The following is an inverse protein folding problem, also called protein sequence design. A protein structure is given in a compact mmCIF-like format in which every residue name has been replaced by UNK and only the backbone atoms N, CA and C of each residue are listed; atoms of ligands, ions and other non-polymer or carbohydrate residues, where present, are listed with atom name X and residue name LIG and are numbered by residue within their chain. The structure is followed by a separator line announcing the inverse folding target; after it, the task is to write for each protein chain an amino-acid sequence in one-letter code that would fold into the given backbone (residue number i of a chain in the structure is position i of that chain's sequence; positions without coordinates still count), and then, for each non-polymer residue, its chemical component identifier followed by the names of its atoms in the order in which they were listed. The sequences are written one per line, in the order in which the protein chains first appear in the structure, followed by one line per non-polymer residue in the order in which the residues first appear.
data_IF_044705854148
#
_entry.id   IF_044705854148
#
_cell.length_a   1.000
_cell.length_b   1.000
_cell.length_c   1.000
_cell.angle_alpha   90.00
_cell.angle_beta   90.00
_cell.angle_gamma   90.00
#
_symmetry.space_group_name_H-M   'P 1'
#
loop_
_entity.id
_entity.type
_entity.pdbx_description
1 polymer ?
#
# COMPACT_ATOMS: atom_id res chain seq x y z
N UNK A 1 -3.93 19.62 11.64
CA UNK A 1 -5.41 20.04 11.33
C UNK A 1 -5.59 21.29 10.71
N UNK A 2 -5.80 22.48 11.05
CA UNK A 2 -5.58 23.92 10.67
C UNK A 2 -5.02 24.16 8.96
N UNK A 3 -3.83 23.86 8.87
CA UNK A 3 -2.62 23.72 8.15
C UNK A 3 -2.87 22.76 6.94
N UNK A 4 -3.93 21.47 7.02
CA UNK A 4 -3.93 20.48 6.52
C UNK A 4 -5.15 20.66 5.83
N UNK A 5 -6.52 21.62 6.32
CA UNK A 5 -7.51 22.20 5.86
C UNK A 5 -7.23 22.70 4.54
N UNK A 6 -6.39 23.99 4.81
CA UNK A 6 -5.81 25.13 4.04
C UNK A 6 -4.98 24.27 2.69
N UNK A 7 -3.91 23.36 2.74
CA UNK A 7 -3.34 22.82 1.64
C UNK A 7 -4.52 22.03 1.24
N UNK A 8 -5.42 21.23 1.99
CA UNK A 8 -7.11 21.21 0.88
C UNK A 8 -7.52 21.98 0.01
N UNK A 9 -7.88 22.91 0.93
CA UNK A 9 -8.82 24.44 -0.72
C UNK A 9 -7.32 24.76 -1.60
N UNK A 10 -6.21 24.48 -1.21
CA UNK A 10 -5.30 25.39 -2.21
C UNK A 10 -5.35 24.16 -3.43
N UNK A 11 -5.74 22.77 -3.26
CA UNK A 11 -5.91 21.99 -3.70
C UNK A 11 -7.41 21.88 -5.17
N UNK A 12 -8.17 22.99 -4.54
CA UNK A 12 -9.04 23.11 -5.20
C UNK A 12 -10.23 22.51 -5.10
N UNK A 13 -10.60 21.77 -3.85
CA UNK A 13 -11.19 20.69 -3.39
C UNK A 13 -12.92 22.04 -2.66
N UNK A 14 -14.04 21.29 -2.89
CA UNK A 14 -14.95 21.62 -2.99
C UNK A 14 -15.68 22.08 -1.34
N UNK A 15 -16.37 23.10 -0.96
CA UNK A 15 -16.36 22.55 0.34
C UNK A 15 -16.54 21.11 0.96
N UNK A 16 -17.95 20.91 0.19
CA UNK A 16 -18.08 19.19 0.78
C UNK A 16 -17.15 18.42 0.92
N UNK A 17 -15.67 18.59 0.23
CA UNK A 17 -15.19 17.52 0.40
C UNK A 17 -14.37 17.53 1.59
N UNK A 18 -14.02 18.88 2.30
CA UNK A 18 -13.19 19.50 3.04
C UNK A 18 -14.08 18.62 4.40
N UNK A 19 -15.44 18.66 4.26
CA UNK A 19 -16.07 18.04 5.10
C UNK A 19 -16.03 16.48 4.72
N UNK A 20 -16.25 15.84 4.56
CA UNK A 20 -15.79 14.39 3.80
C UNK A 20 -14.25 14.31 4.55
N UNK A 21 -13.20 14.97 4.18
CA UNK A 21 -12.00 14.69 4.80
C UNK A 21 -12.11 14.81 6.16
N UNK A 22 -12.12 15.69 6.58
CA UNK A 22 -12.98 16.14 7.91
C UNK A 22 -13.43 14.83 8.76
N UNK A 23 -14.54 13.82 8.47
CA UNK A 23 -15.31 13.32 8.77
C UNK A 23 -14.12 11.80 8.42
N UNK A 24 -13.49 12.20 7.87
CA UNK A 24 -12.46 10.60 7.13
C UNK A 24 -11.10 10.73 8.76
N UNK A 25 -10.81 11.91 8.60
CA UNK A 25 -9.52 12.24 9.89
C UNK A 25 -10.42 11.62 11.16
N UNK A 26 -11.54 12.35 11.62
CA UNK A 26 -12.43 12.05 13.14
C UNK A 26 -12.33 10.72 13.11
N UNK A 27 -12.66 9.66 12.66
CA UNK A 27 -13.39 8.34 12.44
C UNK A 27 -11.85 7.74 12.60
N UNK A 28 -10.80 8.05 11.61
CA UNK A 28 -9.34 7.00 11.93
C UNK A 28 -8.99 7.70 13.42
N UNK A 29 -9.00 9.08 13.63
CA UNK A 29 -8.79 9.07 15.09
C UNK A 29 -9.87 8.78 16.46
N UNK A 30 -10.70 8.63 15.96
CA UNK A 30 -11.13 7.60 17.18
C UNK A 30 -10.95 6.55 17.16
N UNK A 31 -10.43 5.81 16.65
CA UNK A 31 -10.03 4.23 16.01
C UNK A 31 -8.47 4.28 16.60
N UNK A 32 -8.02 5.41 16.90
CA UNK A 32 -6.41 5.89 17.62
C UNK A 32 -5.50 4.88 16.75
N UNK A 33 -4.22 4.00 17.84
CA UNK A 33 -3.46 3.07 17.46
C UNK A 33 -3.92 2.42 16.46
N UNK A 34 -4.41 1.79 16.64
CA UNK A 34 -5.32 0.32 16.11
C UNK A 34 -5.41 0.37 14.50
N UNK A 35 -6.07 1.88 14.55
CA UNK A 35 -6.40 2.77 13.15
C UNK A 35 -7.71 1.98 12.24
N UNK A 36 -8.06 2.73 10.83
CA UNK A 36 -9.21 1.50 10.32
C UNK A 36 -8.99 0.65 9.08
N UNK A 37 -8.98 -0.07 8.86
CA UNK A 37 -8.75 -1.13 7.26
C UNK A 37 -9.51 0.27 6.79
N UNK A 38 -9.27 -0.35 5.14
CA UNK A 38 -9.53 0.61 3.84
C UNK A 38 -10.98 0.05 3.53
N UNK A 39 -11.43 -0.86 3.70
CA UNK A 39 -12.83 -1.86 3.16
C UNK A 39 -13.63 -1.42 3.99
N UNK A 40 -12.94 -1.24 5.29
CA UNK A 40 -14.27 0.15 6.47
C UNK A 40 -14.82 0.94 6.22
N UNK A 41 -13.23 1.76 5.89
CA UNK A 41 -13.79 3.00 5.24
C UNK A 41 -14.96 3.32 4.16
N UNK A 42 -14.45 2.05 2.97
CA UNK A 42 -15.28 2.50 1.83
C UNK A 42 -16.52 1.91 2.35
N UNK A 43 -16.88 1.32 3.39
CA UNK A 43 -18.44 0.79 3.86
C UNK A 43 -18.99 1.91 4.18
N UNK A 44 -17.91 2.30 5.39
CA UNK A 44 -19.01 3.79 6.24
C UNK A 44 -19.37 4.61 5.38
N UNK A 45 -18.23 5.25 4.02
CA UNK A 45 -18.24 6.47 3.67
C UNK A 45 -18.63 5.92 2.24
N UNK A 46 -19.82 5.89 1.82
CA UNK A 46 -20.38 5.51 0.42
C UNK A 46 -21.25 7.48 0.32
N UNK A 47 -19.67 8.21 -0.19
CA UNK A 47 -19.99 9.58 -0.08
C UNK A 47 -21.20 9.91 -1.14
N UNK A 48 -22.20 10.49 -1.30
CA UNK A 48 -23.31 11.06 -2.30
C UNK A 48 -22.93 12.56 -2.15
N UNK A 49 -22.24 13.22 -3.23
CA UNK A 49 -22.28 14.20 -3.32
C UNK A 49 -20.21 15.07 -2.81
N UNK A 50 -19.61 15.49 -3.95
CA UNK A 50 -18.47 15.10 -3.94
C UNK A 50 -17.91 14.46 -4.93
N UNK A 51 -17.41 14.79 -6.39
CA UNK A 51 -17.68 14.20 -7.86
C UNK A 51 -15.70 13.27 -7.41
N UNK A 52 -15.28 13.36 -6.09
CA UNK A 52 -14.11 12.51 -5.84
C UNK A 52 -14.79 11.27 -5.26
N UNK A 53 -13.93 10.41 -4.94
CA UNK A 53 -13.68 9.19 -4.30
C UNK A 53 -13.44 8.90 -3.42
N UNK A 54 -13.59 8.17 -2.47
CA UNK A 54 -13.20 8.06 -1.03
C UNK A 54 -11.56 7.72 -1.29
N UNK A 55 -11.48 7.12 -2.18
CA UNK A 55 -9.89 6.40 -2.34
C UNK A 55 -8.87 7.82 -3.08
N UNK A 56 -9.25 8.96 -3.41
CA UNK A 56 -9.16 9.94 -4.20
C UNK A 56 -8.60 10.83 -2.74
N UNK A 57 -9.80 10.91 -1.53
CA UNK A 57 -9.62 11.78 -0.46
C UNK A 57 -8.42 11.00 0.38
N UNK A 58 -8.33 9.85 0.16
CA UNK A 58 -7.30 8.86 0.90
C UNK A 58 -6.05 9.30 0.11
N UNK A 59 -5.80 9.20 -0.75
CA UNK A 59 -4.52 9.19 -1.82
C UNK A 59 -3.89 11.03 -1.52
N UNK A 60 -4.92 11.78 -1.16
CA UNK A 60 -4.34 13.51 -0.81
C UNK A 60 -4.36 13.31 0.15
N UNK A 61 -4.97 12.61 1.30
CA UNK A 61 -4.58 12.78 2.93
C UNK A 61 -2.95 12.05 2.92
N UNK A 62 -3.01 10.89 2.27
CA UNK A 62 -1.73 10.48 2.32
C UNK A 62 -0.17 11.48 1.81
N UNK A 63 -0.99 11.99 0.89
CA UNK A 63 0.45 12.78 0.42
C UNK A 63 0.52 14.02 1.19
N UNK A 64 -0.18 14.45 1.85
CA UNK A 64 -0.50 15.57 2.86
C UNK A 64 0.59 15.10 4.36
N UNK A 65 0.97 13.71 4.11
CA UNK A 65 1.75 13.13 5.27
C UNK A 65 1.00 12.61 6.07
N UNK A 66 -0.68 13.15 6.51
CA UNK A 66 -1.36 12.61 7.82
C UNK A 66 -1.73 11.01 7.99
N UNK A 67 -1.53 10.33 7.13
CA UNK A 67 -2.23 9.09 6.88
C UNK A 67 -1.32 8.26 6.99
N UNK A 68 -0.99 7.18 7.74
CA UNK A 68 0.02 6.44 7.21
C UNK A 68 -0.22 5.10 7.23
N UNK A 69 -0.21 4.52 6.49
CA UNK A 69 -0.70 2.60 6.51
C UNK A 69 0.16 1.78 7.57
N UNK A 70 -0.11 1.67 8.03
CA UNK A 70 0.56 0.14 9.59
C UNK A 70 -0.12 -0.84 8.95
N UNK A 71 0.16 -1.75 10.02
CA UNK A 71 -0.34 -3.38 9.77
C UNK A 71 0.24 -4.36 10.00
N UNK A 72 0.01 -5.58 10.21
CA UNK A 72 0.53 -6.55 10.48
C UNK A 72 0.04 -8.03 9.49
N UNK A 73 -1.31 -8.14 9.71
CA UNK A 73 -2.29 -8.67 8.66
C UNK A 73 -2.70 -8.23 7.58
N UNK A 74 -3.09 -6.93 7.76
CA UNK A 74 -3.76 -6.17 7.12
C UNK A 74 -3.40 -4.51 7.25
N UNK A 75 -3.63 -4.20 6.03
CA UNK A 75 -3.61 -2.60 5.60
C UNK A 75 -4.13 -1.89 6.47
N UNK A 76 -4.13 -0.87 7.87
CA UNK A 76 -4.53 0.09 8.40
C UNK A 76 -4.03 1.48 7.99
N UNK A 77 -4.92 2.00 8.10
CA UNK A 77 -5.13 3.75 8.35
C UNK A 77 -4.47 4.59 9.51
N UNK A 78 -4.10 4.72 9.71
CA UNK A 78 -3.59 5.40 11.07
C UNK A 78 -3.10 6.85 10.73
N UNK A 79 -3.44 8.05 11.99
CA UNK A 79 -2.84 9.46 11.76
C UNK A 79 -1.47 9.13 12.27
N UNK A 80 -0.92 9.92 11.58
CA UNK A 80 0.82 10.16 11.66
C UNK A 80 0.82 10.22 13.21
N UNK A 81 0.03 11.31 14.14
CA UNK A 81 0.35 11.69 15.21
C UNK A 81 0.17 10.56 16.16
N UNK A 82 -0.71 9.38 16.07
CA UNK A 82 -1.00 8.01 16.82
C UNK A 82 -0.11 6.85 16.21
N UNK A 83 1.31 7.68 15.38
CA UNK A 83 1.71 6.61 14.64
C UNK A 83 3.00 5.60 14.93
N UNK A 84 3.38 6.40 16.63
CA UNK A 84 4.28 6.34 17.49
C UNK A 84 4.94 4.85 17.63
N UNK A 85 3.44 4.29 18.13
CA UNK A 85 3.52 2.85 18.48
C UNK A 85 4.56 1.82 16.96
N UNK A 86 4.23 1.81 16.17
CA UNK A 86 4.52 1.92 14.81
C UNK A 86 5.38 1.93 14.40
N UNK A 87 6.57 3.05 15.10
CA UNK A 87 7.97 3.44 14.42
C UNK A 87 8.86 2.90 15.11
N UNK A 88 9.90 2.94 15.29
CA UNK A 88 11.37 2.79 16.23
C UNK A 88 11.74 4.47 15.70
N UNK A 89 12.48 4.94 16.81
CA UNK A 89 12.86 6.12 16.95
C UNK A 89 14.19 5.90 17.10
N UNK A 90 14.87 6.45 15.14
CA UNK A 90 16.29 6.50 15.38
C UNK A 90 17.03 7.28 16.35
N UNK A 91 17.79 6.92 17.33
CA UNK A 91 18.55 7.81 18.22
C UNK A 91 20.10 8.70 17.13
N UNK A 92 19.54 9.10 16.38
CA UNK A 92 20.56 10.26 15.95
C UNK A 92 20.95 11.28 16.93
N UNK A 93 22.00 11.51 17.94
CA UNK A 93 21.99 12.88 18.29
C UNK A 93 22.50 14.17 17.21
N UNK A 94 21.74 14.88 16.83
CA UNK A 94 21.52 16.15 16.80
C UNK A 94 20.16 16.70 16.21
N UNK A 95 19.17 17.06 16.19
CA UNK A 95 18.23 18.25 15.84
C UNK A 95 17.00 17.28 14.92
N UNK A 96 17.20 16.09 14.41
CA UNK A 96 15.45 15.83 14.08
C UNK A 96 15.16 13.62 13.95
N UNK A 97 15.25 13.71 15.39
CA UNK A 97 14.67 12.47 15.61
C UNK A 97 13.91 12.17 14.52
N UNK A 98 14.30 11.02 13.67
CA UNK A 98 13.48 10.45 12.78
C UNK A 98 13.04 9.48 13.10
N UNK A 99 11.60 8.75 13.13
CA UNK A 99 10.92 7.62 12.94
C UNK A 99 10.88 6.83 12.35
N UNK A 100 11.44 5.87 12.13
CA UNK A 100 11.61 4.55 10.98
C UNK A 100 10.33 3.39 11.21
N UNK A 101 9.84 3.44 9.95
CA UNK A 101 8.67 2.27 9.88
C UNK A 101 9.38 1.07 10.25
N UNK A 102 9.64 0.00 10.98
CA UNK A 102 10.36 -1.36 10.89
C UNK A 102 10.35 -2.24 9.68
N UNK A 103 11.21 -1.94 8.97
CA UNK A 103 10.84 -3.44 7.47
C UNK A 103 12.43 -3.99 7.85
N UNK A 104 12.42 -5.36 7.41
CA UNK A 104 13.22 -6.28 6.59
C UNK A 104 14.80 -5.35 5.86
N UNK A 105 14.19 -4.83 5.06
CA UNK A 105 15.07 -4.29 4.22
C UNK A 105 15.51 -2.60 4.72
N UNK A 106 15.05 -2.04 5.67
CA UNK A 106 15.69 -0.99 6.00
C UNK A 106 16.63 -0.72 7.11
N UNK A 107 17.77 -0.26 7.37
CA UNK A 107 18.42 0.59 7.81
C UNK A 107 18.05 0.89 9.41
N UNK A 108 18.70 1.03 10.61
CA UNK A 108 18.31 1.60 11.84
C UNK A 108 18.50 3.37 11.47
N UNK A 109 19.28 3.54 10.32
CA UNK A 109 19.05 4.99 9.89
C UNK A 109 17.85 5.60 9.23
N UNK A 110 16.74 4.97 8.87
CA UNK A 110 15.60 4.85 7.73
C UNK A 110 16.27 4.15 6.41
N UNK A 111 17.76 4.19 6.05
CA UNK A 111 18.18 3.85 5.02
C UNK A 111 18.01 3.27 4.05
N UNK A 112 17.59 2.68 3.21
CA UNK A 112 17.40 1.38 2.31
C UNK A 112 18.53 0.38 2.22
N UNK A 113 18.13 -0.45 2.80
CA UNK A 113 19.21 -1.92 2.33
C UNK A 113 18.49 -2.68 1.16
N UNK A 114 19.11 -2.43 -0.02
CA UNK A 114 19.15 -2.52 -1.06
C UNK A 114 19.23 -4.21 -1.14
N UNK A 115 20.54 -4.71 -0.42
CA UNK A 115 21.03 -6.28 -1.08
C UNK A 115 19.84 -7.44 -0.49
N UNK A 116 19.28 -7.08 0.84
CA UNK A 116 18.17 -6.94 1.10
C UNK A 116 16.99 -7.49 0.33
N UNK A 117 16.48 -6.15 0.22
CA UNK A 117 15.16 -5.88 -0.81
C UNK A 117 15.58 -6.59 -2.14
N UNK A 118 16.44 -6.46 -2.76
CA UNK A 118 16.93 -7.32 -4.69
C UNK A 118 16.60 -9.04 -3.72
N UNK A 119 17.12 -9.47 -3.23
CA UNK A 119 16.77 -10.77 -2.32
C UNK A 119 15.02 -11.05 -2.13
N UNK A 120 14.63 -10.23 -1.54
CA UNK A 120 13.13 -10.13 -1.12
C UNK A 120 12.66 -10.14 -2.37
N UNK A 121 12.41 -9.14 -3.24
CA UNK A 121 11.81 -8.89 -4.67
C UNK A 121 12.36 -10.01 -5.75
N UNK A 122 13.30 -11.03 -5.75
CA UNK A 122 14.04 -11.69 -6.62
C UNK A 122 13.25 -13.23 -5.64
N UNK A 123 12.98 -13.64 -4.46
CA UNK A 123 12.14 -14.62 -3.61
C UNK A 123 10.61 -14.75 -4.60
N UNK A 124 10.40 -13.41 -4.08
CA UNK A 124 8.82 -13.57 -4.29
C UNK A 124 8.39 -13.64 -5.51
N UNK A 125 9.04 -12.80 -6.87
CA UNK A 125 8.96 -13.09 -8.40
C UNK A 125 9.72 -14.35 -8.83
N UNK A 126 10.42 -15.29 -8.05
CA UNK A 126 10.38 -16.66 -8.07
C UNK A 126 9.36 -17.72 -7.77
N UNK A 127 8.95 -16.88 -6.68
CA UNK A 127 7.57 -17.83 -6.61
C UNK A 127 6.04 -17.59 -7.44
N UNK A 128 6.12 -16.24 -7.81
CA UNK A 128 5.26 -15.97 -8.71
C UNK A 128 5.50 -16.60 -10.22
N UNK A 129 6.90 -16.75 -10.68
CA UNK A 129 6.48 -17.45 -11.81
C UNK A 129 6.39 -18.81 -11.87
N UNK A 130 6.74 -19.17 -10.64
CA UNK A 130 7.18 -21.00 -10.45
C UNK A 130 5.09 -21.41 -10.02
N UNK A 131 4.23 -20.11 -9.93
CA UNK A 131 2.93 -20.15 -9.62
C UNK A 131 2.16 -19.42 -9.98
N UNK A 132 1.82 -18.96 -11.37
CA UNK A 132 1.57 -18.32 -11.90
C UNK A 132 -0.78 -18.15 -11.27
N UNK A 133 -1.38 -16.71 -10.84
CA UNK A 133 -2.10 -16.84 -10.98
C UNK A 133 -2.57 -16.96 -9.41
N UNK A 134 -1.28 -17.12 -8.43
CA UNK A 134 -1.49 -17.13 -6.78
C UNK A 134 -2.35 -15.88 -6.37
N UNK A 135 -2.65 -16.11 -5.09
CA UNK A 135 -3.16 -14.77 -4.27
C UNK A 135 -2.17 -14.74 -3.57
N UNK A 136 -2.44 -13.33 -2.47
CA UNK A 136 -1.95 -12.68 -1.70
C UNK A 136 -1.69 -14.26 -0.59
N UNK A 137 -2.64 -14.43 -0.25
CA UNK A 137 -3.05 -15.56 1.08
C UNK A 137 -1.93 -16.51 0.50
N UNK A 138 -2.06 -17.23 -0.15
CA UNK A 138 -0.69 -18.35 -0.45
C UNK A 138 0.63 -17.91 -0.73
N UNK A 139 0.69 -16.71 -1.11
CA UNK A 139 1.98 -15.76 -0.76
C UNK A 139 2.57 -15.76 0.84
N UNK A 140 1.59 -15.38 1.54
CA UNK A 140 1.56 -15.01 3.10
C UNK A 140 1.79 -16.59 4.29
N UNK A 141 1.35 -17.77 3.37
CA UNK A 141 1.42 -19.01 3.98
C UNK A 141 2.78 -19.55 3.45
N UNK A 142 3.79 -19.29 2.24
CA UNK A 142 4.91 -19.25 1.88
C UNK A 142 6.21 -18.57 2.60
N UNK A 143 5.61 -17.55 3.12
CA UNK A 143 6.57 -16.81 3.52
C UNK A 143 7.00 -16.23 5.02
N UNK A 144 5.65 -16.81 5.54
CA UNK A 144 5.41 -17.08 7.35
C UNK A 144 6.61 -17.60 7.98
N UNK A 145 7.28 -17.77 8.52
CA UNK A 145 7.04 -16.66 9.52
C UNK A 145 7.99 -15.47 9.03
N UNK A 146 8.46 -15.35 8.37
CA UNK A 146 9.88 -14.85 7.89
C UNK A 146 9.93 -13.00 7.20
N UNK A 147 8.30 -13.09 6.67
CA UNK A 147 7.92 -11.63 6.47
C UNK A 147 6.48 -11.51 7.00
N UNK A 148 5.96 -10.44 7.29
CA UNK A 148 4.42 -10.01 7.78
C UNK A 148 3.64 -9.82 6.41
N UNK A 149 2.21 -9.98 6.55
CA UNK A 149 1.70 -9.94 5.28
C UNK A 149 1.32 -8.92 4.62
N UNK A 150 1.99 -7.68 5.85
CA UNK A 150 1.75 -6.35 4.91
C UNK A 150 2.79 -6.11 4.54
N UNK A 151 3.97 -6.56 4.62
CA UNK A 151 5.66 -6.37 4.08
C UNK A 151 5.53 -7.15 2.90
N UNK A 152 4.84 -8.35 2.26
CA UNK A 152 4.75 -8.89 1.13
C UNK A 152 3.80 -8.04 0.27
N UNK A 153 2.71 -7.56 1.16
CA UNK A 153 2.00 -6.66 -0.08
C UNK A 153 3.01 -5.03 -0.33
N UNK A 154 3.51 -4.68 0.34
CA UNK A 154 4.67 -3.70 0.05
C UNK A 154 5.56 -4.41 -1.43
N UNK A 155 6.32 -5.32 -0.82
CA UNK A 155 6.65 -5.98 -2.07
C UNK A 155 6.21 -6.48 -3.66
N UNK A 156 5.22 -6.61 -3.42
CA UNK A 156 4.33 -6.95 -4.27
C UNK A 156 3.68 -5.55 -5.47
N UNK A 157 3.55 -4.72 -4.65
CA UNK A 157 3.15 -3.36 -4.73
C UNK A 157 4.61 -2.78 -5.86
N UNK A 158 5.61 -3.07 -5.10
CA UNK A 158 7.01 -2.76 -5.93
C UNK A 158 7.42 -3.24 -7.37
N UNK A 159 7.15 -4.65 -7.21
CA UNK A 159 6.69 -5.60 -8.54
C UNK A 159 6.15 -5.05 -9.91
N UNK A 160 4.77 -4.47 -9.21
CA UNK A 160 3.72 -3.99 -9.87
C UNK A 160 4.10 -2.71 -10.70
N UNK A 161 4.97 -2.16 -10.15
CA UNK A 161 5.31 -0.56 -10.28
C UNK A 161 6.52 -1.24 -11.57
N UNK A 162 7.33 -2.06 -11.25
CA UNK A 162 8.07 -2.27 -12.02
C UNK A 162 7.42 -3.00 -13.63
N UNK A 163 6.59 -3.51 -13.13
CA UNK A 163 5.56 -3.89 -14.48
C UNK A 163 6.30 -5.22 -14.53
N UNK A 164 6.83 -6.21 -13.53
CA UNK A 164 6.96 -7.45 -13.37
C UNK A 164 5.65 -8.56 -12.75
N UNK A 165 4.94 -8.00 -12.14
CA UNK A 165 3.89 -8.67 -11.96
C UNK A 165 2.35 -8.08 -12.15
N UNK A 166 1.39 -8.55 -13.10
CA UNK A 166 -0.13 -7.94 -13.12
C UNK A 166 -0.97 -8.42 -12.07
N UNK A 167 -1.78 -7.50 -11.34
CA UNK A 167 -2.97 -7.78 -10.57
C UNK A 167 -4.28 -8.08 -11.25
N UNK A 168 -4.95 -8.69 -10.96
CA UNK A 168 -5.97 -9.29 -11.88
C UNK A 168 -6.80 -9.25 -10.69
N UNK A 169 -8.43 -8.74 -10.43
CA UNK A 169 -9.10 -8.88 -9.51
C UNK A 169 -10.10 -9.88 -9.30
N UNK A 170 -9.74 -11.26 -8.82
CA UNK A 170 -10.86 -12.32 -9.21
C UNK A 170 -12.47 -11.39 -8.22
N UNK A 171 -13.74 -11.85 -8.73
CA UNK A 171 -14.35 -11.97 -8.31
C UNK A 171 -15.66 -13.28 -7.95
N UNK A 172 -15.43 -13.63 -6.90
CA UNK A 172 -16.53 -14.93 -6.53
C UNK A 172 -17.50 -14.50 -6.80
N UNK A 173 -18.18 -14.93 -8.09
CA UNK A 173 -19.49 -15.01 -8.19
C UNK A 173 -19.70 -15.70 -8.21
N UNK A 174 -21.36 -16.38 -7.05
CA UNK A 174 -21.99 -17.52 -6.93
C UNK A 174 -22.75 -17.93 -8.26
N UNK A 175 -21.87 -18.68 -9.00
CA UNK A 175 -22.32 -19.36 -10.81
C UNK A 175 -23.26 -20.72 -10.55
N UNK A 176 -23.92 -21.08 -10.78
CA UNK A 176 -25.03 -22.27 -11.48
C UNK A 176 -24.04 -22.90 -12.34
N UNK A 177 -24.40 -24.01 -12.58
CA UNK A 177 -23.41 -25.11 -13.28
C UNK A 177 -23.18 -25.04 -14.64
N UNK A 178 -24.73 -24.33 -14.79
CA UNK A 178 -25.21 -23.68 -16.51
C UNK A 178 -24.60 -22.29 -16.71
N UNK A 179 -24.60 -21.34 -15.89
CA UNK A 179 -23.99 -19.77 -15.68
C UNK A 179 -22.91 -19.84 -17.04
N UNK A 180 -23.02 -18.74 -18.11
CA UNK A 180 -22.10 -18.31 -18.81
C UNK A 180 -20.82 -17.78 -18.25
N UNK A 181 -19.86 -18.15 -18.54
CA UNK A 181 -18.63 -17.86 -17.71
C UNK A 181 -18.46 -16.34 -18.06
N UNK A 182 -18.48 -15.30 -17.61
CA UNK A 182 -18.18 -13.87 -17.47
C UNK A 182 -16.98 -13.50 -17.12
N UNK A 183 -15.86 -13.26 -17.92
CA UNK A 183 -14.72 -12.50 -17.31
C UNK A 183 -14.67 -11.12 -17.56
N UNK A 184 -15.23 -10.86 -15.95
CA UNK A 184 -15.39 -9.24 -15.66
C UNK A 184 -13.94 -8.71 -15.24
N UNK A 185 -13.03 -8.25 -15.93
CA UNK A 185 -12.75 -7.53 -15.89
C UNK A 185 -12.65 -5.87 -15.38
N UNK A 186 -12.74 -5.87 -13.68
CA UNK A 186 -13.43 -4.81 -13.21
C UNK A 186 -12.10 -3.82 -12.56
N UNK A 187 -12.02 -2.79 -12.94
CA UNK A 187 -11.06 -1.87 -12.24
C UNK A 187 -11.52 -2.05 -10.00
N UNK A 188 -10.33 -1.44 -9.94
CA UNK A 188 -10.41 -2.15 -8.82
C UNK A 188 -11.69 -1.30 -8.05
N UNK A 189 -12.83 -0.70 -8.43
CA UNK A 189 -13.54 -0.07 -7.56
C UNK A 189 -15.03 -0.19 -7.14
N UNK A 190 -14.81 -1.72 -7.30
CA UNK A 190 -16.29 -1.88 -6.96
C UNK A 190 -15.87 -3.70 -5.79
N UNK A 191 -16.46 -3.32 -4.45
CA UNK A 191 -17.20 -3.41 -3.69
C UNK A 191 -16.85 -4.62 -2.83
N UNK A 192 -15.92 -5.42 -3.32
CA UNK A 192 -15.96 -6.80 -2.36
C UNK A 192 -14.66 -6.84 -2.81
N UNK A 193 -13.80 -7.17 -1.57
CA UNK A 193 -12.16 -7.30 -1.74
C UNK A 193 -12.02 -8.33 -2.78
N UNK A 194 -11.36 -7.78 -3.87
CA UNK A 194 -11.00 -9.13 -4.97
C UNK A 194 -9.90 -9.69 -4.34
N UNK A 195 -9.85 -11.50 -4.78
CA UNK A 195 -8.87 -12.01 -4.42
C UNK A 195 -7.76 -11.59 -5.80
N UNK A 196 -6.96 -10.63 -5.23
CA UNK A 196 -5.98 -10.72 -6.24
C UNK A 196 -4.97 -11.68 -6.26
N UNK A 197 -5.74 -11.80 -7.86
CA UNK A 197 -4.74 -12.68 -8.48
C UNK A 197 -3.05 -12.31 -9.25
N UNK A 198 -2.33 -13.08 -8.49
CA UNK A 198 -1.04 -12.08 -8.97
C UNK A 198 0.13 -12.80 -10.39
N UNK A 199 -0.47 -12.26 -11.42
CA UNK A 199 0.13 -13.09 -12.07
C UNK A 199 1.48 -12.48 -12.84
N UNK A 200 2.79 -12.94 -12.97
CA UNK A 200 4.19 -12.69 -13.60
C UNK A 200 3.78 -12.03 -14.96
N UNK A 201 4.52 -11.18 -15.36
CA UNK A 201 4.55 -10.54 -16.70
C UNK A 201 5.94 -11.78 -17.61
N UNK A 202 5.54 -11.85 -18.56
CA UNK A 202 6.42 -13.06 -19.47
C UNK A 202 7.58 -12.32 -19.43
N UNK A 203 8.13 -10.97 -19.39
CA UNK A 203 9.38 -10.67 -19.33
C UNK A 203 9.77 -10.11 -17.88
N UNK A 204 9.30 -10.48 -16.58
CA UNK A 204 9.36 -10.58 -15.69
C UNK A 204 10.85 -10.17 -14.81
N UNK A 205 11.10 -11.33 -15.28
CA UNK A 205 12.64 -11.68 -14.53
C UNK A 205 13.87 -11.14 -15.32
N UNK A 206 13.74 -10.23 -16.48
CA UNK A 206 14.55 -9.38 -17.30
C UNK A 206 14.48 -8.20 -16.77
N UNK A 207 13.01 -7.78 -16.67
CA UNK A 207 12.36 -6.44 -16.03
C UNK A 207 13.31 -6.62 -14.54
N UNK A 208 13.01 -7.29 -13.93
CA UNK A 208 13.36 -6.90 -12.10
C UNK A 208 15.36 -7.28 -12.29
N UNK A 209 16.11 -7.88 -13.43
CA UNK A 209 17.37 -7.87 -13.75
C UNK A 209 18.29 -6.75 -14.17
N UNK A 210 17.18 -5.87 -15.18
CA UNK A 210 17.52 -4.32 -15.61
C UNK A 210 17.36 -3.39 -14.42
N UNK A 211 16.13 -3.45 -13.73
CA UNK A 211 16.27 -2.95 -12.18
C UNK A 211 17.46 -3.05 -11.69
N UNK A 212 17.64 -4.74 -10.94
CA UNK A 212 18.69 -4.86 -10.28
C UNK A 212 20.14 -4.58 -10.97
N UNK A 213 20.30 -4.29 -12.12
CA UNK A 213 21.71 -4.27 -13.29
C UNK A 213 21.99 -2.87 -13.35
N UNK A 214 20.96 -2.26 -13.40
CA UNK A 214 21.24 -0.33 -13.84
C UNK A 214 21.68 0.66 -12.90
N UNK A 215 22.89 0.94 -12.49
CA UNK A 215 23.82 1.55 -11.53
C UNK A 215 23.24 3.00 -11.56
N UNK A 216 22.58 3.51 -12.34
CA UNK A 216 21.91 4.99 -11.68
C UNK A 216 20.84 5.34 -10.92
N UNK A 217 21.08 4.47 -9.82
CA UNK A 217 20.40 4.89 -8.60
C UNK A 217 21.31 5.70 -7.43
N UNK A 218 21.23 7.27 -8.03
CA UNK A 218 21.81 8.22 -6.95
C UNK A 218 21.01 8.74 -5.71
N UNK A 219 19.83 8.50 -6.22
CA UNK A 219 18.47 8.68 -5.13
C UNK A 219 18.36 7.94 -4.63
N UNK A 220 18.90 8.29 -2.73
CA UNK A 220 18.94 6.94 -1.48
C UNK A 220 17.30 6.89 -1.09
N UNK A 221 16.10 6.97 -1.94
CA UNK A 221 14.72 7.33 -1.82
C UNK A 221 13.99 6.20 -1.72
N UNK A 222 12.97 5.63 -0.92
CA UNK A 222 11.97 5.01 -1.49
C UNK A 222 10.71 5.67 -1.60
N UNK A 223 11.10 6.82 -1.88
CA UNK A 223 10.03 7.75 -2.45
C UNK A 223 9.80 7.77 -3.97
N UNK A 224 10.75 6.99 -4.52
CA UNK A 224 10.36 6.82 -6.23
C UNK A 224 9.39 5.83 -6.56
N UNK A 225 9.44 4.88 -5.49
CA UNK A 225 8.44 4.09 -5.63
C UNK A 225 7.59 4.43 -4.74
N UNK A 226 5.98 4.27 -4.82
CA UNK A 226 5.08 4.57 -4.11
C UNK A 226 4.70 3.55 -2.54
N UNK A 227 5.99 3.66 -2.39
CA UNK A 227 5.81 2.69 -0.72
C UNK A 227 6.06 3.80 0.18
N UNK A 228 5.32 4.20 0.34
CA UNK A 228 5.19 6.12 1.52
C UNK A 228 5.87 5.55 2.48
N UNK A 229 7.08 5.52 2.79
CA UNK A 229 7.76 6.26 4.20
C UNK A 229 7.20 7.69 4.38
N UNK A 230 6.61 7.55 5.82
CA UNK A 230 6.89 8.98 6.25
C UNK A 230 7.20 9.85 6.39
#
# INVERSE_FOLDING_TARGET
MKVVLQEYKELGASDADLENATKIIQTIADAREIGVPYHELKTKFRFVGGGVSVETHVQRLRSLGVLVRTGVAHAQLVLASFSSPWLIDSAQEADEAASVAVRPWLKVDGALNRKPLDRFLGGVLAFLVGSPGSTLAALSERFAPALQTFQLQELVEILVELGCVECTSIREQPFDLFSEQSVVETDASDGEEPLVALEPTVDAITRLTQFIGDQEYKTNSLRDFKIHTN
#
